data_IF_882936610283
#
_entry.id   IF_882936610283
#
_cell.length_a   1.000
_cell.length_b   1.000
_cell.length_c   1.000
_cell.angle_alpha   90.00
_cell.angle_beta   90.00
_cell.angle_gamma   90.00
#
_symmetry.space_group_name_H-M   'P 1'
#
loop_
_entity.id
_entity.type
_entity.pdbx_description
1 polymer ?
#
# COMPACT_ATOMS: atom_id res chain seq x y z
N UNK A 1 2.90 6.68 0.70
CA UNK A 1 1.86 5.65 0.42
C UNK A 1 2.50 4.51 0.71
N UNK A 2 1.66 3.54 1.09
CA UNK A 2 2.74 1.87 0.84
C UNK A 2 1.31 0.93 0.73
N UNK A 3 1.41 0.03 0.25
CA UNK A 3 0.13 -1.11 -0.09
C UNK A 3 1.05 -2.56 -0.38
N UNK A 4 -0.31 -3.33 0.63
CA UNK A 4 0.09 -4.66 0.26
C UNK A 4 -0.92 -5.83 -0.05
N UNK A 5 -1.29 -6.82 -1.33
CA UNK A 5 -2.13 -7.51 -1.12
C UNK A 5 -2.02 -8.68 -0.36
N UNK A 6 -3.26 -8.51 0.53
CA UNK A 6 -3.51 -9.67 1.23
C UNK A 6 -4.50 -10.69 1.21
N UNK A 7 -4.67 -11.79 1.04
CA UNK A 7 -5.42 -12.92 0.97
C UNK A 7 -6.73 -12.18 0.97
N UNK A 8 -7.41 -12.18 2.44
CA UNK A 8 -8.60 -11.52 2.34
C UNK A 8 -7.88 -10.49 3.87
N UNK A 9 -9.58 -9.60 3.83
CA UNK A 9 -9.52 -8.82 4.98
C UNK A 9 -10.40 -9.20 5.87
N UNK A 10 -9.74 -10.44 6.28
CA UNK A 10 -10.21 -11.18 7.51
C UNK A 10 -9.57 -10.64 8.72
N UNK A 11 -9.24 -10.68 9.96
CA UNK A 11 -8.56 -10.60 11.03
C UNK A 11 -7.46 -11.45 11.11
N UNK A 12 -7.53 -12.77 10.58
CA UNK A 12 -6.29 -13.61 10.49
C UNK A 12 -4.92 -13.01 9.49
N UNK A 13 -5.48 -12.29 7.95
CA UNK A 13 -4.58 -11.73 7.27
C UNK A 13 -4.00 -10.62 8.08
N UNK A 14 -5.04 -9.23 8.22
CA UNK A 14 -5.34 -8.02 8.49
C UNK A 14 -4.36 -7.88 9.93
N UNK A 15 -4.37 -8.79 10.77
CA UNK A 15 -3.66 -8.52 11.75
C UNK A 15 -2.06 -8.93 11.77
N UNK A 16 -1.52 -9.63 10.96
CA UNK A 16 -0.03 -10.01 10.75
C UNK A 16 0.29 -8.70 9.76
N UNK A 17 -0.21 -8.37 8.97
CA UNK A 17 0.23 -7.13 8.12
C UNK A 17 0.24 -6.04 8.41
N UNK A 18 -0.78 -5.49 9.69
CA UNK A 18 -0.29 -4.72 10.23
C UNK A 18 0.53 -4.50 11.30
N UNK A 19 1.32 -5.94 11.79
CA UNK A 19 2.11 -6.21 13.02
C UNK A 19 3.65 -5.91 12.34
N UNK A 20 3.95 -6.18 10.82
CA UNK A 20 4.78 -5.95 10.14
C UNK A 20 5.10 -4.54 9.78
N UNK A 21 4.09 -3.74 9.26
CA UNK A 21 3.90 -2.26 8.50
C UNK A 21 3.86 -1.45 9.50
N UNK A 22 2.96 -1.63 10.29
CA UNK A 22 3.15 -0.30 11.28
C UNK A 22 3.79 -0.30 13.42
N UNK A 23 4.22 0.66 13.23
CA UNK A 23 4.88 0.93 14.86
C UNK A 23 3.84 0.75 15.62
N UNK A 24 3.72 -0.42 16.92
CA UNK A 24 3.08 -0.31 17.59
C UNK A 24 2.18 1.04 18.24
N UNK A 25 3.08 1.82 18.32
CA UNK A 25 2.68 3.37 19.03
C UNK A 25 1.73 3.90 17.91
N UNK A 26 1.86 4.18 17.16
CA UNK A 26 1.41 5.15 15.76
C UNK A 26 0.15 4.82 15.91
N UNK A 27 -0.40 6.53 15.44
CA UNK A 27 -1.50 6.97 15.68
C UNK A 27 -2.15 6.23 14.28
N UNK A 28 -3.58 5.32 14.57
CA UNK A 28 -3.79 4.87 13.67
C UNK A 28 -5.31 4.81 13.14
N UNK A 29 -5.61 5.59 12.09
CA UNK A 29 -7.53 5.98 12.09
C UNK A 29 -7.88 5.23 11.28
N UNK A 30 -8.85 3.93 11.33
CA UNK A 30 -9.15 3.50 10.54
C UNK A 30 -10.77 3.20 10.63
N UNK A 31 -11.86 2.78 9.08
CA UNK A 31 -12.55 2.70 9.35
C UNK A 31 -13.74 1.54 9.79
N UNK A 32 -14.90 1.72 9.63
CA UNK A 32 -15.47 0.55 10.50
C UNK A 32 -16.04 -0.49 10.21
N UNK A 33 -14.43 -1.39 10.23
CA UNK A 33 -14.48 -2.46 9.39
C UNK A 33 -14.27 -3.39 10.62
N UNK A 34 -15.31 -4.74 10.99
CA UNK A 34 -15.17 -5.62 11.88
C UNK A 34 -13.58 -6.11 12.01
N UNK A 35 -13.23 -6.12 11.28
CA UNK A 35 -11.57 -6.81 10.80
C UNK A 35 -11.15 -6.16 11.91
N UNK A 36 -10.96 -4.90 12.28
CA UNK A 36 -10.16 -4.09 12.94
C UNK A 36 -10.83 -4.89 14.69
N UNK A 37 -11.42 -5.18 14.89
CA UNK A 37 -11.75 -5.61 16.34
C UNK A 37 -10.73 -6.00 17.29
N UNK A 38 -10.54 -5.59 18.33
CA UNK A 38 -9.78 -6.81 19.78
C UNK A 38 -8.15 -6.09 19.12
N UNK A 39 -8.00 -5.36 17.66
CA UNK A 39 -6.40 -5.13 17.29
C UNK A 39 -5.64 -4.07 18.74
N UNK A 40 -6.70 -3.42 19.31
CA UNK A 40 -6.17 -2.39 20.58
C UNK A 40 -5.44 -3.05 21.05
N UNK A 41 -5.00 -4.05 21.38
CA UNK A 41 -3.96 -4.98 22.30
C UNK A 41 -2.66 -4.23 21.56
N UNK A 42 -2.72 -4.57 20.49
CA UNK A 42 -1.30 -4.70 19.88
C UNK A 42 -0.89 -2.91 19.14
N UNK A 43 -2.31 -2.36 19.29
CA UNK A 43 -2.65 -1.11 18.75
C UNK A 43 -2.92 -0.31 19.45
N UNK A 44 -2.38 0.34 20.64
CA UNK A 44 -3.10 0.96 21.49
C UNK A 44 -3.98 2.68 20.78
N UNK A 45 -3.45 2.97 20.46
CA UNK A 45 -3.80 4.36 19.53
C UNK A 45 -4.63 4.28 18.42
N UNK A 46 -5.30 2.86 18.06
CA UNK A 46 -6.02 2.98 17.22
C UNK A 46 -7.58 3.16 16.90
N UNK A 47 -7.81 4.45 16.22
CA UNK A 47 -8.83 4.90 16.18
C UNK A 47 -10.15 4.12 15.31
N UNK A 48 -11.36 3.71 15.59
CA UNK A 48 -11.89 2.52 14.71
C UNK A 48 -13.44 3.27 14.86
N UNK A 49 -13.65 3.94 13.37
CA UNK A 49 -14.65 5.09 13.04
C UNK A 49 -15.45 4.71 12.27
N UNK A 50 -16.61 5.12 11.79
CA UNK A 50 -17.49 4.91 10.73
C UNK A 50 -17.72 6.13 9.39
N UNK A 51 -16.99 5.65 8.47
CA UNK A 51 -16.40 6.46 7.57
C UNK A 51 -17.45 7.60 6.92
N UNK A 52 -18.47 7.89 7.55
CA UNK A 52 -19.37 8.88 7.77
C UNK A 52 -20.09 8.24 6.03
N UNK A 53 -21.04 9.18 5.80
CA UNK A 53 -21.84 9.38 4.86
C UNK A 53 -20.88 9.52 3.67
N UNK A 54 -21.07 8.43 2.42
CA UNK A 54 -19.91 8.16 1.77
C UNK A 54 -18.27 8.83 1.59
N UNK A 55 -18.18 8.11 2.75
CA UNK A 55 -16.36 8.31 3.55
C UNK A 55 -15.90 8.92 3.35
N UNK A 56 -16.52 10.56 3.72
CA UNK A 56 -16.48 11.85 4.00
C UNK A 56 -15.18 11.94 4.87
N UNK A 57 -14.97 11.08 5.85
CA UNK A 57 -13.88 10.98 7.16
C UNK A 57 -12.62 10.81 6.51
N UNK A 58 -12.72 9.88 5.12
CA UNK A 58 -11.31 9.25 5.25
C UNK A 58 -10.87 9.75 3.32
N UNK A 59 -11.02 11.14 3.10
CA UNK A 59 -11.16 11.60 2.12
C UNK A 59 -10.27 11.26 0.98
N UNK A 60 -8.54 11.68 1.70
CA UNK A 60 -7.48 11.13 1.06
C UNK A 60 -7.48 9.66 1.00
N UNK A 61 -8.08 8.80 1.54
CA UNK A 61 -7.54 7.49 0.92
C UNK A 61 -8.28 7.10 -0.36
N UNK A 62 -10.04 7.81 -0.31
CA UNK A 62 -10.65 7.42 -1.14
C UNK A 62 -9.96 8.26 -2.90
N UNK A 63 -9.20 9.46 -2.73
CA UNK A 63 -8.31 9.97 -3.84
C UNK A 63 -7.60 9.03 -4.36
N UNK A 64 -6.57 8.51 -2.95
CA UNK A 64 -5.56 7.66 -3.47
C UNK A 64 -6.18 6.23 -4.17
N UNK A 65 -7.09 5.67 -3.41
CA UNK A 65 -7.87 5.05 -4.17
C UNK A 65 -8.46 5.04 -5.78
N UNK A 66 -8.82 6.06 -5.82
CA UNK A 66 -9.25 6.62 -7.04
C UNK A 66 -8.48 6.87 -8.51
N UNK A 67 -7.37 7.51 -7.50
CA UNK A 67 -5.95 7.77 -9.02
C UNK A 67 -5.67 6.42 -9.14
N UNK A 68 -5.56 5.54 -8.10
CA UNK A 68 -4.66 4.14 -8.24
C UNK A 68 -5.52 3.41 -9.37
N UNK A 69 -6.77 3.23 -9.31
CA UNK A 69 -7.89 2.44 -9.97
C UNK A 69 -7.65 3.36 -11.53
N UNK A 70 -7.78 5.03 -11.87
CA UNK A 70 -7.54 5.54 -12.78
C UNK A 70 -6.11 4.98 -13.92
N UNK A 71 -5.35 5.14 -13.09
CA UNK A 71 -3.89 4.78 -13.71
C UNK A 71 -3.69 3.52 -14.07
N UNK A 72 -4.17 2.41 -13.64
CA UNK A 72 -4.40 1.10 -13.73
C UNK A 72 -5.50 1.14 -15.18
N UNK A 73 -6.87 1.35 -15.15
CA UNK A 73 -7.16 1.45 -16.18
C UNK A 73 -6.53 2.22 -17.64
N UNK A 74 -5.70 3.92 -17.24
CA UNK A 74 -5.64 4.26 -18.67
C UNK A 74 -3.96 3.90 -18.96
N UNK A 75 -3.50 3.08 -18.32
CA UNK A 75 -1.88 2.57 -18.72
C UNK A 75 -1.65 0.90 -18.76
N UNK A 76 -2.88 0.07 -18.23
CA UNK A 76 -2.41 -1.34 -18.32
C UNK A 76 -3.88 -1.63 -18.79
N UNK A 77 -3.46 -2.94 -19.74
CA UNK A 77 -5.00 -3.22 -20.44
C UNK A 77 -4.88 -4.33 -19.53
N UNK A 78 -4.41 -4.93 -18.70
CA UNK A 78 -4.78 -6.20 -17.64
C UNK A 78 -3.77 -5.74 -16.65
N UNK A 79 -4.16 -6.54 -15.24
CA UNK A 79 -3.84 -6.72 -14.52
C UNK A 79 -3.63 -8.08 -13.40
N UNK A 80 -2.49 -8.50 -13.33
CA UNK A 80 -2.43 -10.40 -13.28
C UNK A 80 -1.57 -10.54 -12.19
N UNK A 81 -0.68 -9.55 -11.70
CA UNK A 81 0.13 -9.38 -11.08
C UNK A 81 -0.07 -7.97 -9.95
N UNK A 82 -1.28 -8.12 -9.25
CA UNK A 82 -1.84 -6.67 -8.36
C UNK A 82 -0.50 -6.35 -7.57
N UNK A 83 -0.03 -7.00 -6.62
CA UNK A 83 1.22 -6.01 -5.72
C UNK A 83 2.18 -5.59 -6.74
N UNK A 84 2.63 -6.27 -8.21
CA UNK A 84 4.17 -5.46 -8.78
C UNK A 84 2.93 -4.22 -8.91
N UNK A 85 2.09 -3.91 -9.66
CA UNK A 85 1.24 -2.55 -9.78
C UNK A 85 1.65 -1.73 -8.68
N UNK A 86 1.50 -2.36 -7.64
CA UNK A 86 0.66 -1.34 -6.13
C UNK A 86 2.20 -1.00 -5.59
N UNK A 87 3.47 -1.81 -6.06
CA UNK A 87 4.69 -1.33 -5.92
C UNK A 87 5.22 -0.34 -6.97
N UNK A 88 4.90 -0.13 -7.88
CA UNK A 88 4.96 0.58 -9.25
C UNK A 88 4.51 2.40 -8.60
N UNK A 89 3.18 1.81 -8.40
CA UNK A 89 2.42 3.02 -8.16
C UNK A 89 2.82 4.00 -6.75
N UNK A 90 2.96 2.84 -6.10
CA UNK A 90 3.77 3.92 -4.71
C UNK A 90 4.86 4.39 -5.15
N UNK A 91 6.06 3.48 -6.00
CA UNK A 91 7.09 4.36 -6.24
C UNK A 91 7.35 5.37 -6.85
N UNK A 92 6.22 5.73 -7.55
CA UNK A 92 5.86 6.78 -8.61
C UNK A 92 5.06 7.76 -7.72
N UNK A 93 4.14 7.91 -6.84
CA UNK A 93 3.35 8.31 -5.90
C UNK A 93 4.23 9.14 -4.55
N UNK A 94 5.53 8.01 -4.27
CA UNK A 94 6.08 8.53 -2.98
C UNK A 94 7.19 9.66 -3.50
N UNK A 95 7.42 9.99 -4.94
CA UNK A 95 8.64 10.23 -5.83
C UNK A 95 7.62 11.39 -6.74
N UNK A 96 6.67 11.58 -6.64
CA UNK A 96 6.22 12.51 -8.01
C UNK A 96 6.16 14.30 -7.54
N UNK A 97 6.61 14.42 -6.25
CA UNK A 97 7.35 16.17 -5.90
C UNK A 97 8.91 16.03 -5.97
N UNK A 98 9.56 14.89 -6.70
CA UNK A 98 11.25 14.64 -6.49
C UNK A 98 11.31 15.57 -7.80
N UNK A 99 13.17 16.34 -7.30
CA UNK A 99 13.08 17.12 -8.33
C UNK A 99 14.28 16.78 -9.04
N UNK A 100 15.02 15.67 -9.13
CA UNK A 100 15.49 14.76 -9.73
C UNK A 100 14.81 13.95 -10.34
N UNK A 101 14.55 13.57 -11.95
CA UNK A 101 13.86 12.60 -12.32
C UNK A 101 13.60 11.28 -12.40
N UNK A 102 12.14 10.83 -11.52
CA UNK A 102 12.23 9.52 -11.17
C UNK A 102 12.70 8.38 -12.07
N UNK A 103 13.12 8.51 -13.52
CA UNK A 103 13.80 8.02 -14.21
C UNK A 103 15.03 7.43 -13.50
N UNK A 104 15.90 8.42 -13.88
CA UNK A 104 17.61 8.60 -13.60
C UNK A 104 17.56 8.02 -12.02
N UNK A 105 16.70 8.05 -10.98
CA UNK A 105 16.80 7.70 -9.55
C UNK A 105 16.64 6.09 -9.61
N UNK A 106 15.29 5.45 -11.03
CA UNK A 106 15.33 4.16 -10.53
C UNK A 106 16.55 3.53 -11.65
N UNK A 107 17.36 4.36 -11.69
CA UNK A 107 18.59 3.75 -13.24
C UNK A 107 19.80 3.81 -11.80
N UNK A 108 19.69 4.87 -11.09
CA UNK A 108 20.94 4.63 -9.77
C UNK A 108 20.32 3.58 -9.17
N UNK A 109 19.51 3.22 -8.70
CA UNK A 109 19.18 2.56 -7.97
C UNK A 109 19.16 1.09 -7.85
N UNK A 110 19.42 0.69 -9.14
CA UNK A 110 18.75 -0.79 -9.87
C UNK A 110 20.60 -0.63 -10.06
N UNK A 111 21.20 0.24 -10.62
CA UNK A 111 22.87 -0.18 -10.42
C UNK A 111 24.10 -0.27 -9.15
N UNK A 112 23.18 0.47 -7.87
CA UNK A 112 23.61 0.41 -6.87
C UNK A 112 23.32 -0.97 -6.55
N UNK A 113 22.69 -2.27 -6.88
CA UNK A 113 22.41 -3.05 -6.26
C UNK A 113 22.72 -4.10 -7.27
N UNK A 114 23.29 -5.78 -5.92
CA UNK A 114 23.60 -6.59 -7.32
C UNK A 114 22.55 -7.04 -8.30
N UNK A 115 23.28 -7.78 -9.03
CA UNK A 115 22.72 -8.50 -10.28
C UNK A 115 21.31 -9.58 -9.74
N UNK A 116 19.78 -9.17 -10.49
CA UNK A 116 18.84 -10.13 -9.66
C UNK A 116 18.76 -11.28 -10.63
N UNK A 117 19.07 -12.77 -11.23
CA UNK A 117 19.19 -12.86 -12.13
C UNK A 117 17.79 -13.53 -12.54
N UNK A 118 17.28 -14.10 -13.62
CA UNK A 118 15.95 -14.53 -13.84
C UNK A 118 15.62 -15.99 -13.19
N UNK A 119 16.64 -16.42 -13.13
CA UNK A 119 16.70 -17.55 -12.01
C UNK A 119 16.02 -17.22 -11.12
N UNK A 120 16.04 -16.65 -10.51
CA UNK A 120 15.53 -15.83 -8.68
C UNK A 120 14.61 -15.05 -8.94
N UNK A 121 13.77 -14.86 -10.36
CA UNK A 121 13.03 -14.26 -10.04
C UNK A 121 11.84 -15.11 -10.57
N UNK A 122 11.61 -16.40 -11.22
CA UNK A 122 11.09 -17.44 -11.03
C UNK A 122 11.02 -18.22 -10.33
N UNK A 123 11.61 -18.81 -9.17
CA UNK A 123 11.62 -19.42 -8.07
C UNK A 123 11.35 -18.89 -6.97
N UNK A 124 10.58 -17.52 -7.03
CA UNK A 124 9.73 -16.88 -5.76
C UNK A 124 8.32 -17.06 -5.71
#
# INVERSE_FOLDING_TARGET
MYGKVIQTAEKKNLKPFMMESIHPKAHIRADGWPGYRGLKKEFPNLIHEKSGKKGKIFPQLHWAIMMFNAWLRGMHHSVDYLQAYINEYTYRFNRHKMKEGIFENLMIRMVAKPPFMYKMVINQ
#
